data_IF_210142789874
#
_entry.id   IF_210142789874
#
_cell.length_a   1.000
_cell.length_b   1.000
_cell.length_c   1.000
_cell.angle_alpha   90.00
_cell.angle_beta   90.00
_cell.angle_gamma   90.00
#
_symmetry.space_group_name_H-M   'P 1'
#
loop_
_entity.id
_entity.type
_entity.pdbx_description
1 polymer ?
#
# COMPACT_ATOMS: atom_id res chain seq x y z
N UNK A 1 -55.41 -65.49 34.94
CA UNK A 1 -55.00 -64.93 33.74
C UNK A 1 -53.73 -64.68 33.04
N UNK A 2 -52.97 -65.14 32.38
CA UNK A 2 -51.89 -65.25 31.71
C UNK A 2 -51.40 -64.04 31.50
N UNK A 3 -50.47 -63.36 32.17
CA UNK A 3 -49.75 -61.97 31.64
C UNK A 3 -48.76 -62.73 30.50
N UNK A 4 -49.20 -62.75 29.97
CA UNK A 4 -47.96 -62.95 28.19
C UNK A 4 -46.81 -61.84 28.23
N UNK A 5 -45.66 -62.41 28.07
CA UNK A 5 -44.18 -61.68 28.29
C UNK A 5 -44.32 -61.49 26.61
N UNK A 6 -44.36 -59.95 26.68
CA UNK A 6 -43.93 -59.27 25.00
C UNK A 6 -42.45 -59.48 24.70
N UNK A 7 -42.36 -60.41 23.52
CA UNK A 7 -40.86 -60.33 23.20
C UNK A 7 -41.23 -59.35 21.71
N UNK A 8 -39.89 -59.46 21.48
CA UNK A 8 -39.62 -57.75 20.04
C UNK A 8 -40.30 -57.84 19.33
N UNK A 9 -41.43 -58.66 18.73
CA UNK A 9 -41.80 -58.78 17.57
C UNK A 9 -43.23 -58.29 17.96
N UNK A 10 -43.56 -57.97 18.63
CA UNK A 10 -45.09 -57.44 18.85
C UNK A 10 -45.02 -56.10 19.37
N UNK A 11 -44.06 -55.18 18.61
CA UNK A 11 -44.12 -53.58 18.89
C UNK A 11 -44.59 -53.11 17.60
N UNK A 12 -46.03 -53.16 18.04
CA UNK A 12 -46.78 -52.28 16.91
C UNK A 12 -46.80 -50.31 17.24
N UNK A 13 -46.98 -49.69 16.07
CA UNK A 13 -46.82 -48.16 16.73
C UNK A 13 -47.84 -47.49 17.55
N UNK A 14 -48.61 -48.19 18.17
CA UNK A 14 -50.26 -48.03 19.07
C UNK A 14 -49.80 -48.64 20.66
N UNK A 15 -48.76 -49.52 20.93
CA UNK A 15 -48.20 -49.74 22.09
C UNK A 15 -47.66 -48.52 23.02
N UNK A 16 -48.71 -48.61 24.02
CA UNK A 16 -48.44 -47.72 25.44
C UNK A 16 -47.26 -47.56 26.11
N UNK A 17 -46.49 -46.70 26.65
CA UNK A 17 -45.53 -46.71 26.85
C UNK A 17 -45.18 -47.71 28.46
N UNK A 18 -46.32 -47.68 29.18
CA UNK A 18 -46.53 -48.98 30.36
C UNK A 18 -46.39 -50.20 30.09
N UNK A 19 -46.35 -50.48 28.78
CA UNK A 19 -45.96 -51.87 28.08
C UNK A 19 -45.35 -52.20 27.55
N UNK A 20 -44.19 -51.66 27.53
CA UNK A 20 -42.83 -51.83 26.63
C UNK A 20 -41.80 -52.22 27.63
N UNK A 21 -40.96 -53.35 27.06
CA UNK A 21 -39.76 -53.89 28.43
C UNK A 21 -38.82 -52.83 28.71
N UNK A 22 -38.51 -52.91 30.02
CA UNK A 22 -37.17 -52.33 30.33
C UNK A 22 -36.31 -51.37 29.95
N UNK A 23 -35.59 -52.45 28.97
CA UNK A 23 -35.09 -52.37 28.09
C UNK A 23 -35.39 -51.07 27.25
N UNK A 24 -36.10 -51.07 26.36
CA UNK A 24 -37.05 -50.66 25.25
C UNK A 24 -37.51 -49.68 25.72
N UNK A 25 -37.79 -49.30 27.13
CA UNK A 25 -38.21 -48.21 27.64
C UNK A 25 -36.68 -47.27 28.16
N UNK A 26 -35.85 -47.56 28.24
CA UNK A 26 -34.57 -46.67 28.51
C UNK A 26 -34.15 -46.17 27.16
N UNK A 27 -33.71 -47.30 25.73
CA UNK A 27 -33.74 -46.84 25.19
C UNK A 27 -34.29 -45.46 24.16
N UNK A 28 -35.80 -45.70 24.57
CA UNK A 28 -36.53 -44.39 24.18
C UNK A 28 -36.30 -43.06 24.84
N UNK A 29 -35.79 -43.29 26.36
CA UNK A 29 -35.94 -42.41 27.24
C UNK A 29 -34.42 -41.57 26.96
N UNK A 30 -33.30 -42.26 26.35
CA UNK A 30 -31.86 -42.07 25.63
C UNK A 30 -32.41 -41.59 24.49
N UNK A 31 -33.04 -41.81 23.41
CA UNK A 31 -33.36 -41.47 22.36
C UNK A 31 -34.19 -39.87 22.46
N UNK A 32 -35.23 -39.66 23.64
CA UNK A 32 -35.50 -38.90 23.58
C UNK A 32 -34.72 -37.48 24.34
N UNK A 33 -34.04 -37.66 25.21
CA UNK A 33 -32.68 -37.00 25.64
C UNK A 33 -31.85 -36.94 24.67
N UNK A 34 -31.84 -37.27 23.95
CA UNK A 34 -30.75 -37.00 22.61
C UNK A 34 -31.38 -36.20 21.59
N UNK A 35 -32.93 -36.30 21.40
CA UNK A 35 -33.59 -35.74 20.31
C UNK A 35 -33.78 -34.06 20.87
N UNK A 36 -33.99 -34.20 22.24
CA UNK A 36 -34.26 -33.15 23.18
C UNK A 36 -32.74 -31.81 23.21
N UNK A 37 -31.95 -33.01 23.31
CA UNK A 37 -30.31 -31.90 23.11
C UNK A 37 -29.82 -31.60 22.06
N UNK A 38 -30.06 -32.56 20.72
CA UNK A 38 -29.97 -32.06 19.48
C UNK A 38 -30.98 -30.89 19.11
N UNK A 39 -32.37 -30.87 19.56
CA UNK A 39 -33.54 -29.37 19.41
C UNK A 39 -32.79 -28.46 19.99
N UNK A 40 -32.30 -28.14 21.57
CA UNK A 40 -31.25 -27.57 22.33
C UNK A 40 -30.05 -27.20 21.07
N UNK A 41 -29.31 -27.82 20.74
CA UNK A 41 -28.40 -27.38 20.19
C UNK A 41 -28.41 -26.68 18.71
N UNK A 42 -29.52 -26.98 17.90
CA UNK A 42 -29.90 -26.36 16.78
C UNK A 42 -29.96 -25.24 16.87
N UNK A 43 -31.39 -25.01 18.00
CA UNK A 43 -31.74 -23.63 18.99
C UNK A 43 -30.48 -22.93 18.95
N UNK A 44 -29.73 -23.27 20.00
CA UNK A 44 -28.25 -22.58 20.04
C UNK A 44 -27.22 -21.72 19.14
N UNK A 45 -27.37 -22.94 17.99
CA UNK A 45 -26.16 -22.33 16.78
C UNK A 45 -27.34 -21.67 15.74
N UNK A 46 -28.33 -21.43 15.49
CA UNK A 46 -29.35 -20.72 15.07
C UNK A 46 -29.66 -19.55 15.73
N UNK A 47 -29.76 -19.27 17.30
CA UNK A 47 -29.49 -18.01 18.26
C UNK A 47 -28.11 -17.58 17.95
N UNK A 48 -27.13 -17.69 17.64
CA UNK A 48 -26.01 -17.28 17.38
C UNK A 48 -26.05 -16.42 16.38
N UNK A 49 -25.57 -15.05 16.69
CA UNK A 49 -25.87 -14.28 15.68
C UNK A 49 -24.32 -13.85 14.54
N UNK A 50 -24.71 -13.75 13.83
CA UNK A 50 -23.44 -13.65 12.47
C UNK A 50 -23.07 -12.27 12.53
N UNK A 51 -23.88 -11.43 13.28
CA UNK A 51 -23.21 -10.05 13.54
C UNK A 51 -21.91 -9.76 13.50
N UNK A 52 -21.54 -10.23 14.49
CA UNK A 52 -19.73 -10.21 14.74
C UNK A 52 -18.84 -10.54 13.31
N UNK A 53 -19.12 -11.79 12.73
CA UNK A 53 -18.86 -11.93 11.46
C UNK A 53 -18.90 -11.07 10.29
N UNK A 54 -20.13 -10.23 10.16
CA UNK A 54 -20.62 -9.40 9.36
C UNK A 54 -19.80 -8.08 9.48
N UNK A 55 -19.57 -7.67 11.05
CA UNK A 55 -18.78 -6.70 11.55
C UNK A 55 -17.11 -6.55 10.87
N UNK A 56 -16.35 -7.76 10.97
CA UNK A 56 -15.01 -8.20 10.72
C UNK A 56 -14.80 -8.14 9.29
N UNK A 57 -16.15 -8.66 8.58
CA UNK A 57 -15.86 -8.02 7.18
C UNK A 57 -15.75 -7.14 6.51
N UNK A 58 -16.97 -6.17 6.90
CA UNK A 58 -16.87 -4.61 7.30
C UNK A 58 -15.57 -3.72 7.07
N UNK A 59 -14.67 -4.64 8.61
CA UNK A 59 -14.17 -4.00 8.97
C UNK A 59 -12.56 -3.74 8.09
N UNK A 60 -12.42 -5.75 7.73
CA UNK A 60 -11.38 -5.91 6.90
C UNK A 60 -11.42 -5.17 5.40
N UNK A 61 -12.93 -5.25 5.11
CA UNK A 61 -12.90 -4.31 3.43
C UNK A 61 -12.41 -2.70 3.87
N UNK A 62 -13.12 -2.14 4.93
CA UNK A 62 -12.53 -0.74 4.83
C UNK A 62 -11.19 -0.46 5.86
N UNK A 63 -10.81 -1.40 6.00
CA UNK A 63 -9.07 -1.33 6.40
C UNK A 63 -8.41 -1.18 5.22
N UNK A 64 -8.94 -2.61 4.13
CA UNK A 64 -7.95 -2.80 2.73
C UNK A 64 -8.32 -1.29 1.92
N UNK A 65 -9.58 -0.67 1.97
CA UNK A 65 -10.06 0.50 0.95
C UNK A 65 -8.70 1.39 1.95
N UNK A 66 -8.62 1.75 3.01
CA UNK A 66 -7.25 2.59 3.82
C UNK A 66 -6.02 2.37 3.17
N UNK A 67 -5.80 1.06 3.15
CA UNK A 67 -4.45 0.38 2.94
C UNK A 67 -3.96 1.22 1.23
N UNK A 68 -5.40 0.97 0.53
CA UNK A 68 -4.90 1.19 -0.85
C UNK A 68 -4.31 2.40 -1.11
N UNK A 69 -5.75 3.42 -0.19
CA UNK A 69 -5.45 4.92 -0.23
C UNK A 69 -4.28 5.43 0.44
N UNK A 70 -3.28 4.34 1.41
CA UNK A 70 -2.25 4.83 1.77
C UNK A 70 -1.04 4.57 0.51
N UNK A 71 -0.86 3.36 0.01
CA UNK A 71 -0.07 2.82 -1.03
C UNK A 71 -0.21 3.67 -2.30
N UNK A 72 -1.53 4.65 -2.17
CA UNK A 72 -1.27 5.36 -3.38
C UNK A 72 -0.72 6.56 -3.34
N UNK A 73 -0.80 6.93 -1.85
CA UNK A 73 -0.26 8.29 -1.25
C UNK A 73 1.01 8.15 -0.98
N UNK A 74 1.84 7.17 -0.61
CA UNK A 74 3.12 6.73 -0.53
C UNK A 74 4.08 6.30 -1.67
N UNK A 75 3.00 5.97 -3.32
CA UNK A 75 3.55 5.80 -4.57
C UNK A 75 3.53 7.54 -4.72
N UNK A 76 2.84 7.95 -4.55
CA UNK A 76 3.04 9.63 -5.12
C UNK A 76 4.21 9.93 -4.31
N UNK A 77 3.94 10.65 -2.81
CA UNK A 77 5.45 10.77 -2.58
C UNK A 77 6.72 9.89 -2.86
N UNK A 78 6.71 9.09 -2.96
CA UNK A 78 7.72 8.39 -3.61
C UNK A 78 8.37 9.13 -4.90
N UNK A 79 7.48 9.35 -6.42
CA UNK A 79 7.54 9.53 -6.81
C UNK A 79 7.81 11.49 -7.19
N UNK A 80 7.57 12.27 -6.02
CA UNK A 80 7.69 13.41 -5.64
C UNK A 80 9.22 13.76 -4.79
N UNK A 81 9.16 12.78 -3.98
CA UNK A 81 10.90 12.24 -3.31
C UNK A 81 11.82 12.31 -4.74
N UNK A 82 11.62 11.32 -5.67
CA UNK A 82 12.35 10.94 -6.67
C UNK A 82 12.87 12.27 -7.72
N UNK A 83 11.53 13.15 -8.18
CA UNK A 83 11.86 14.36 -8.57
C UNK A 83 12.21 15.50 -8.24
N UNK A 84 12.37 15.64 -6.56
CA UNK A 84 13.07 16.50 -6.08
C UNK A 84 14.45 15.98 -5.63
N UNK A 85 14.86 14.73 -5.56
CA UNK A 85 15.95 14.45 -5.67
C UNK A 85 17.15 14.28 -7.11
N UNK A 86 16.21 14.21 -8.20
CA UNK A 86 16.21 14.84 -9.88
C UNK A 86 16.76 16.54 -9.70
N UNK A 87 16.27 17.30 -9.22
CA UNK A 87 15.97 18.92 -9.37
C UNK A 87 17.21 18.67 -8.37
N UNK A 88 17.38 18.47 -7.52
CA UNK A 88 18.52 18.52 -6.26
C UNK A 88 19.86 18.61 -7.25
N UNK A 89 20.01 17.11 -7.55
CA UNK A 89 21.20 16.59 -8.35
C UNK A 89 21.42 17.56 -9.70
N UNK A 90 20.31 17.90 -10.29
CA UNK A 90 20.87 19.09 -11.66
C UNK A 90 20.98 20.70 -10.84
N UNK A 91 20.48 21.09 -9.85
CA UNK A 91 21.35 22.14 -9.00
C UNK A 91 22.33 22.19 -8.60
N UNK A 92 22.87 20.75 -7.81
CA UNK A 92 24.41 20.40 -7.86
C UNK A 92 24.96 20.58 -8.67
N UNK A 93 24.78 19.79 -9.73
CA UNK A 93 25.41 19.64 -11.02
C UNK A 93 25.67 21.21 -11.72
N UNK A 94 24.97 22.59 -11.79
CA UNK A 94 25.38 23.35 -11.53
C UNK A 94 25.76 24.76 -11.03
N UNK A 95 25.67 24.02 -9.87
CA UNK A 95 26.24 24.94 -8.86
C UNK A 95 28.22 25.05 -9.23
N UNK A 96 28.35 23.17 -9.34
CA UNK A 96 29.80 22.69 -9.41
C UNK A 96 29.77 23.50 -10.54
N UNK A 97 29.07 23.43 -11.85
CA UNK A 97 29.56 24.02 -12.72
C UNK A 97 30.19 25.71 -13.07
N UNK A 98 29.10 26.58 -12.49
CA UNK A 98 29.72 27.92 -12.01
C UNK A 98 31.00 27.60 -11.09
N UNK A 99 30.98 26.92 -9.87
CA UNK A 99 32.48 26.90 -9.07
C UNK A 99 33.64 26.57 -10.05
N UNK A 100 33.50 25.73 -11.31
CA UNK A 100 34.31 25.38 -11.92
C UNK A 100 34.92 26.49 -12.51
N UNK A 101 33.82 27.62 -13.39
CA UNK A 101 34.09 28.40 -14.20
C UNK A 101 34.91 29.51 -13.17
N UNK A 102 34.33 29.48 -11.76
CA UNK A 102 34.80 30.85 -10.90
C UNK A 102 36.34 30.63 -10.70
N UNK A 103 36.93 29.33 -10.14
CA UNK A 103 37.70 28.73 -10.51
C UNK A 103 38.81 29.06 -11.89
N UNK A 104 38.53 28.78 -12.56
CA UNK A 104 38.75 28.69 -14.31
C UNK A 104 39.08 30.47 -14.58
N UNK A 105 38.57 31.28 -13.59
CA UNK A 105 38.63 32.62 -13.68
C UNK A 105 39.89 33.46 -13.49
N UNK A 106 39.65 32.60 -11.55
CA UNK A 106 40.80 33.38 -10.61
C UNK A 106 41.95 32.54 -11.18
N UNK A 107 42.61 31.95 -12.04
CA UNK A 107 43.10 31.33 -12.16
C UNK A 107 43.79 31.62 -14.63
N UNK A 108 44.01 32.99 -14.11
CA UNK A 108 44.09 33.97 -14.99
C UNK A 108 44.75 32.82 -16.61
N UNK A 109 45.36 31.58 -16.43
CA UNK A 109 45.67 31.04 -18.01
C UNK A 109 44.62 30.27 -18.53
N UNK A 110 43.45 30.07 -17.74
CA UNK A 110 42.12 29.58 -18.46
C UNK A 110 41.09 30.31 -19.00
N UNK A 111 41.73 31.55 -19.53
CA UNK A 111 40.97 32.70 -20.47
C UNK A 111 40.56 32.25 -21.40
N UNK A 112 40.76 31.18 -22.22
CA UNK A 112 40.18 30.00 -23.34
C UNK A 112 39.87 29.33 -23.20
N UNK A 113 39.34 29.08 -21.63
CA UNK A 113 38.42 27.72 -21.34
C UNK A 113 36.65 27.93 -21.83
N UNK A 114 36.20 29.81 -21.66
CA UNK A 114 35.41 30.10 -21.79
C UNK A 114 35.25 29.97 -23.08
N UNK A 115 35.89 30.31 -24.58
CA UNK A 115 35.87 30.92 -25.44
C UNK A 115 36.30 29.53 -26.42
N UNK A 116 36.73 28.49 -25.61
CA UNK A 116 37.08 26.99 -26.78
C UNK A 116 35.96 26.15 -26.35
N UNK A 117 34.96 26.17 -26.91
CA UNK A 117 34.04 25.36 -27.28
C UNK A 117 32.90 25.02 -25.61
N UNK A 118 32.98 25.11 -24.75
CA UNK A 118 32.74 25.12 -23.75
C UNK A 118 31.97 26.17 -23.34
N UNK A 119 30.85 26.75 -23.77
CA UNK A 119 29.67 28.02 -23.33
C UNK A 119 28.48 27.54 -22.38
N UNK A 120 29.32 26.59 -21.12
CA UNK A 120 28.49 25.87 -20.34
C UNK A 120 27.20 26.54 -19.78
N UNK A 121 27.82 28.32 -19.25
CA UNK A 121 27.07 29.30 -18.57
C UNK A 121 26.31 29.48 -19.70
N UNK A 122 26.60 29.75 -21.05
CA UNK A 122 25.50 30.40 -21.91
C UNK A 122 24.02 28.81 -22.45
N UNK A 123 24.41 28.09 -22.15
CA UNK A 123 23.66 26.85 -22.25
C UNK A 123 22.65 26.73 -21.10
N UNK A 124 23.44 26.84 -19.70
CA UNK A 124 22.56 26.89 -18.16
C UNK A 124 21.38 28.22 -18.95
N UNK A 125 21.54 29.77 -19.36
CA UNK A 125 20.63 30.38 -19.63
C UNK A 125 19.45 29.94 -20.40
N UNK A 126 20.21 29.61 -21.48
CA UNK A 126 19.29 29.15 -22.68
C UNK A 126 18.43 27.99 -21.92
N UNK A 127 18.34 27.16 -21.08
CA UNK A 127 17.80 25.68 -20.72
C UNK A 127 16.74 26.72 -19.97
N UNK A 128 17.40 27.64 -18.97
CA UNK A 128 16.22 28.62 -18.14
C UNK A 128 15.24 29.20 -19.01
N UNK A 129 15.55 30.29 -20.11
CA UNK A 129 14.68 30.49 -20.94
C UNK A 129 13.65 29.85 -21.24
N UNK A 130 13.89 28.21 -21.91
CA UNK A 130 13.21 27.64 -22.62
C UNK A 130 11.87 27.07 -21.27
N UNK A 131 12.56 26.69 -20.05
CA UNK A 131 11.92 26.16 -18.73
C UNK A 131 11.18 27.42 -18.18
N UNK A 132 11.19 28.54 -18.61
CA UNK A 132 10.39 29.57 -18.72
C UNK A 132 9.28 29.88 -19.25
N UNK A 133 9.31 29.79 -20.52
CA UNK A 133 8.62 29.72 -21.86
C UNK A 133 7.64 28.24 -21.59
N UNK A 134 8.36 27.19 -21.05
CA UNK A 134 7.17 26.18 -20.98
C UNK A 134 6.44 26.58 -19.50
N UNK A 135 6.92 26.80 -18.69
CA UNK A 135 5.91 27.47 -17.26
C UNK A 135 4.84 28.55 -17.95
N UNK A 136 5.38 29.37 -18.54
CA UNK A 136 4.18 30.13 -19.25
C UNK A 136 3.15 29.50 -20.17
N UNK A 137 3.30 29.07 -20.58
CA UNK A 137 2.19 28.17 -21.33
C UNK A 137 1.63 27.22 -20.62
N UNK A 138 2.10 26.62 -19.22
CA UNK A 138 1.38 25.74 -18.83
C UNK A 138 0.52 27.19 -17.74
N UNK A 139 0.78 28.50 -17.24
CA UNK A 139 -0.11 29.43 -16.56
C UNK A 139 -1.38 29.72 -17.62
N UNK A 140 -0.53 29.72 -18.79
CA UNK A 140 -1.58 30.19 -19.81
C UNK A 140 -2.72 29.18 -19.87
N UNK A 141 -2.75 27.71 -19.96
CA UNK A 141 -3.25 26.88 -19.87
C UNK A 141 -3.97 26.70 -18.89
N UNK A 142 -3.79 26.82 -17.61
CA UNK A 142 -4.05 27.13 -16.27
C UNK A 142 -4.97 28.05 -15.87
N UNK A 143 -5.07 29.17 -16.78
CA UNK A 143 -5.70 30.10 -16.50
C UNK A 143 -6.77 30.00 -17.68
N UNK A 144 -6.85 29.38 -18.88
CA UNK A 144 -7.87 28.85 -19.76
C UNK A 144 -9.23 28.07 -19.17
N UNK A 145 -8.28 26.59 -18.35
CA UNK A 145 -8.92 26.12 -17.71
C UNK A 145 -10.12 27.07 -16.01
N UNK A 146 -9.26 27.32 -15.61
CA UNK A 146 -10.41 28.31 -14.80
C UNK A 146 -11.12 29.01 -15.30
N UNK A 147 -10.88 29.63 -16.27
CA UNK A 147 -11.95 30.14 -17.23
C UNK A 147 -12.99 29.39 -17.59
N UNK A 148 -12.57 28.44 -18.26
CA UNK A 148 -13.85 27.33 -18.53
C UNK A 148 -14.36 26.52 -16.87
N UNK A 149 -13.92 26.62 -16.34
CA UNK A 149 -14.34 26.41 -15.15
C UNK A 149 -15.28 27.29 -14.41
N UNK A 150 -15.07 28.49 -14.51
CA UNK A 150 -15.95 29.33 -13.92
C UNK A 150 -16.98 29.63 -14.98
N UNK A 151 -16.89 29.76 -16.17
CA UNK A 151 -17.97 29.74 -17.20
C UNK A 151 -18.88 28.36 -16.77
N UNK A 152 -18.11 27.36 -16.42
CA UNK A 152 -19.40 26.04 -16.54
C UNK A 152 -20.02 26.25 -14.78
N UNK A 153 -19.59 26.82 -14.13
CA UNK A 153 -20.22 26.89 -12.67
C UNK A 153 -21.34 28.03 -12.95
N UNK A 154 -21.37 29.19 -13.92
CA UNK A 154 -22.51 29.80 -14.25
C UNK A 154 -23.75 28.91 -14.88
N UNK A 155 -23.47 28.03 -15.59
CA UNK A 155 -24.49 27.20 -16.25
C UNK A 155 -24.59 26.44 -15.07
N UNK A 156 -25.44 26.10 -14.37
CA UNK A 156 -25.76 25.15 -13.42
C UNK A 156 -26.79 24.32 -14.45
N UNK A 157 -26.09 23.18 -14.60
CA UNK A 157 -26.95 21.90 -15.84
C UNK A 157 -28.24 20.85 -14.37
N UNK A 158 -28.94 21.13 -14.51
CA UNK A 158 -30.02 20.30 -13.81
C UNK A 158 -29.91 18.62 -14.20
N UNK A 159 -29.51 18.44 -15.41
CA UNK A 159 -29.62 16.61 -15.98
C UNK A 159 -28.69 15.43 -15.29
N UNK A 160 -27.78 16.16 -14.54
CA UNK A 160 -26.72 15.31 -13.91
C UNK A 160 -26.90 13.97 -13.78
N UNK A 161 -28.15 13.56 -13.43
CA UNK A 161 -28.16 12.37 -12.75
C UNK A 161 -28.46 11.25 -14.14
N UNK A 162 -29.13 11.67 -15.24
CA UNK A 162 -29.56 10.84 -16.38
C UNK A 162 -28.18 11.01 -16.92
N UNK A 163 -27.37 11.97 -16.92
CA UNK A 163 -25.53 11.82 -17.95
C UNK A 163 -24.32 11.19 -17.45
N UNK A 164 -24.86 10.55 -16.20
CA UNK A 164 -23.48 9.68 -15.56
C UNK A 164 -23.54 8.05 -16.35
N UNK A 165 -24.42 7.63 -16.35
CA UNK A 165 -24.42 6.43 -17.62
C UNK A 165 -24.03 6.68 -18.51
N UNK A 166 -24.08 7.33 -19.43
CA UNK A 166 -23.25 7.78 -20.63
C UNK A 166 -22.28 8.09 -20.59
N UNK A 167 -21.85 9.31 -19.83
CA UNK A 167 -20.13 9.64 -19.27
C UNK A 167 -18.97 8.23 -19.35
N UNK A 168 -19.84 7.42 -18.27
CA UNK A 168 -18.73 6.52 -17.64
C UNK A 168 -19.35 5.68 -18.93
N UNK A 169 -19.58 5.45 -19.64
CA UNK A 169 -19.62 4.67 -20.90
C UNK A 169 -18.73 5.24 -22.01
N UNK A 170 -19.20 6.75 -22.27
CA UNK A 170 -17.65 7.32 -22.60
C UNK A 170 -16.54 7.22 -22.35
N UNK A 171 -16.10 7.59 -21.00
CA UNK A 171 -14.65 6.92 -20.52
C UNK A 171 -14.66 5.93 -20.72
N UNK A 172 -15.60 4.51 -20.33
CA UNK A 172 -14.78 3.13 -20.75
C UNK A 172 -14.45 3.41 -22.41
N UNK A 173 -15.36 3.84 -23.37
CA UNK A 173 -14.58 3.93 -24.49
C UNK A 173 -13.32 4.14 -25.08
N UNK A 174 -13.15 5.54 -24.18
CA UNK A 174 -11.95 6.76 -24.12
C UNK A 174 -10.60 5.37 -23.28
N UNK A 175 -11.06 4.59 -22.19
CA UNK A 175 -9.91 4.05 -22.06
C UNK A 175 -9.49 2.60 -22.99
N UNK A 176 -10.41 2.46 -23.41
CA UNK A 176 -10.32 0.98 -24.52
C UNK A 176 -9.72 1.90 -25.55
N UNK A 177 -10.11 2.72 -26.33
CA UNK A 177 -9.45 3.18 -27.16
C UNK A 177 -7.85 3.86 -26.90
N UNK A 178 -7.63 4.15 -25.44
CA UNK A 178 -6.25 4.28 -25.09
C UNK A 178 -5.55 2.77 -24.99
N UNK A 179 -6.15 1.97 -24.40
CA UNK A 179 -5.64 0.68 -24.06
C UNK A 179 -5.08 -0.16 -25.33
N UNK A 180 -6.18 0.12 -26.64
CA UNK A 180 -6.09 -0.40 -27.91
C UNK A 180 -4.52 0.43 -27.97
N UNK A 181 -4.02 1.86 -28.18
CA UNK A 181 -2.82 2.52 -28.65
C UNK A 181 -1.69 1.89 -27.94
N UNK A 182 -2.18 2.03 -26.85
CA UNK A 182 -0.69 1.44 -26.13
C UNK A 182 -0.72 -0.13 -26.40
N UNK A 183 -1.75 -0.95 -26.96
CA UNK A 183 -1.44 -2.41 -26.71
C UNK A 183 -0.70 -2.22 -28.21
N UNK A 184 -0.91 -1.61 -29.21
CA UNK A 184 -0.27 -0.95 -30.55
C UNK A 184 1.20 -0.73 -30.42
N UNK A 185 1.50 0.09 -29.47
CA UNK A 185 2.75 0.61 -29.16
C UNK A 185 3.41 -0.65 -28.42
N UNK A 186 3.07 -1.44 -27.58
CA UNK A 186 3.71 -2.33 -26.71
C UNK A 186 4.22 -3.33 -28.16
N UNK A 187 3.51 -3.59 -28.85
CA UNK A 187 3.57 -4.42 -30.06
C UNK A 187 4.91 -3.96 -31.25
N UNK A 188 4.67 -2.71 -31.12
CA UNK A 188 5.77 -1.60 -31.67
C UNK A 188 7.05 -1.85 -31.65
N UNK A 189 7.27 -1.63 -30.20
CA UNK A 189 8.29 -2.04 -29.36
C UNK A 189 9.40 -3.26 -28.58
N UNK A 190 8.19 -4.13 -29.18
CA UNK A 190 8.72 -5.79 -28.82
C UNK A 190 8.71 -6.01 -30.29
N UNK A 191 8.38 -5.73 -31.42
CA UNK A 191 8.84 -5.97 -33.11
C UNK A 191 10.30 -5.51 -33.45
N UNK A 192 10.60 -4.53 -32.62
CA UNK A 192 11.89 -3.34 -32.78
C UNK A 192 13.01 -4.04 -31.94
N UNK A 193 12.54 -4.67 -30.79
CA UNK A 193 13.46 -5.55 -29.62
C UNK A 193 13.82 -6.43 -30.59
N UNK A 194 12.89 -7.79 -30.99
CA UNK A 194 13.28 -8.72 -31.85
C UNK A 194 13.71 -8.20 -33.10
N UNK A 195 13.78 -7.42 -33.64
CA UNK A 195 14.54 -6.89 -35.04
C UNK A 195 15.92 -6.74 -34.42
N UNK A 196 15.98 -5.62 -33.37
CA UNK A 196 17.37 -6.02 -32.45
C UNK A 196 18.20 -6.79 -32.50
N UNK A 197 17.42 -7.72 -31.94
CA UNK A 197 18.32 -9.07 -31.56
C UNK A 197 18.50 -9.86 -32.79
N UNK A 198 17.17 -10.22 -33.57
CA UNK A 198 17.82 -10.52 -34.73
C UNK A 198 18.92 -10.04 -35.45
N UNK A 199 19.16 -8.24 -35.44
CA UNK A 199 20.73 -8.03 -35.82
C UNK A 199 21.68 -8.37 -35.22
N UNK A 200 21.12 -8.64 -33.49
CA UNK A 200 22.67 -8.41 -32.91
C UNK A 200 22.68 -10.09 -33.32
N UNK A 201 22.25 -11.20 -33.50
CA UNK A 201 22.75 -12.41 -33.35
C UNK A 201 23.25 -12.46 -35.07
N UNK A 202 22.50 -11.89 -36.04
CA UNK A 202 23.47 -11.88 -37.18
C UNK A 202 24.47 -10.77 -37.45
N UNK A 203 25.42 -10.50 -36.80
CA UNK A 203 26.39 -9.41 -36.85
C UNK A 203 27.10 -9.81 -35.58
N UNK A 204 27.03 -10.48 -34.48
CA UNK A 204 27.73 -10.27 -33.30
C UNK A 204 27.55 -11.73 -32.78
N UNK A 205 26.48 -12.48 -33.34
CA UNK A 205 26.67 -14.08 -32.78
C UNK A 205 26.65 -14.45 -31.21
N UNK A 206 25.65 -13.05 -30.91
CA UNK A 206 25.63 -12.69 -29.18
C UNK A 206 24.19 -13.43 -28.94
N UNK A 207 23.46 -14.05 -28.43
CA UNK A 207 22.39 -14.54 -28.20
C UNK A 207 22.13 -14.33 -26.60
N UNK A 208 22.69 -12.97 -25.84
CA UNK A 208 22.21 -12.27 -24.79
C UNK A 208 21.28 -11.04 -25.35
N UNK A 209 19.93 -11.57 -24.84
CA UNK A 209 18.82 -10.19 -24.69
C UNK A 209 19.38 -9.00 -23.61
N UNK A 210 19.51 -7.68 -23.95
CA UNK A 210 19.88 -7.04 -23.03
C UNK A 210 18.49 -6.06 -22.73
N UNK A 211 16.98 -6.57 -23.03
CA UNK A 211 16.22 -5.76 -22.94
C UNK A 211 14.72 -7.31 -21.64
N UNK A 212 16.18 -8.00 -21.00
CA UNK A 212 15.25 -8.31 -20.27
C UNK A 212 15.65 -7.72 -18.75
N UNK A 213 14.66 -7.00 -18.75
CA UNK A 213 14.62 -6.23 -17.41
C UNK A 213 15.14 -6.98 -15.85
N UNK A 214 15.93 -6.65 -15.65
CA UNK A 214 16.59 -7.30 -14.22
C UNK A 214 16.05 -7.56 -12.96
N UNK A 215 14.73 -7.81 -12.95
CA UNK A 215 13.66 -8.38 -12.41
C UNK A 215 13.71 -9.50 -11.60
N UNK A 216 14.77 -10.17 -12.31
CA UNK A 216 14.81 -11.72 -11.51
C UNK A 216 16.11 -11.09 -10.63
N UNK A 217 17.09 -10.12 -10.38
CA UNK A 217 18.04 -10.20 -9.45
C UNK A 217 17.29 -9.29 -8.15
N UNK A 218 15.90 -9.09 -8.21
CA UNK A 218 15.46 -8.05 -6.82
C UNK A 218 14.81 -8.86 -5.94
N UNK A 219 14.34 -9.95 -6.47
CA UNK A 219 13.53 -11.07 -5.81
C UNK A 219 14.72 -11.87 -4.83
N UNK A 220 16.17 -12.23 -4.32
CA UNK A 220 17.45 -12.95 -4.20
C UNK A 220 17.95 -12.17 -2.89
N UNK A 221 17.73 -10.38 -3.01
CA UNK A 221 18.74 -10.32 -2.27
C UNK A 221 18.56 -9.62 -0.92
N UNK A 222 16.94 -9.70 -0.74
CA UNK A 222 15.99 -9.39 0.40
C UNK A 222 16.32 -10.09 1.32
N UNK A 223 16.59 -11.07 1.49
CA UNK A 223 16.38 -12.06 2.56
C UNK A 223 17.75 -12.48 3.01
N UNK A 224 18.91 -11.91 2.90
CA UNK A 224 20.52 -12.20 2.58
C UNK A 224 21.41 -11.22 3.73
N UNK A 225 20.68 -9.95 3.65
CA UNK A 225 21.89 -9.17 4.27
C UNK A 225 21.86 -9.33 6.08
N UNK A 226 22.41 -10.18 6.15
CA UNK A 226 23.11 -10.50 7.74
C UNK A 226 23.45 -9.10 8.41
N UNK A 227 22.56 -8.86 9.59
CA UNK A 227 23.20 -7.58 10.77
C UNK A 227 23.41 -9.12 11.45
N UNK A 228 24.61 -9.23 12.32
CA UNK A 228 25.47 -10.20 12.71
C UNK A 228 24.96 -9.71 14.49
N UNK A 229 23.78 -10.44 15.24
CA UNK A 229 23.56 -10.52 17.09
C UNK A 229 24.10 -11.77 17.07
N UNK A 230 24.84 -11.72 18.28
CA UNK A 230 25.06 -13.21 18.94
C UNK A 230 24.27 -13.61 19.14
N UNK A 231 23.55 -15.25 19.79
CA UNK A 231 23.04 -15.96 20.29
C UNK A 231 22.93 -16.07 22.18
N UNK A 232 22.18 -15.41 22.38
CA UNK A 232 21.76 -16.26 23.56
C UNK A 232 20.53 -16.15 23.98
N UNK A 233 19.18 -16.69 23.08
CA UNK A 233 17.73 -16.94 23.52
C UNK A 233 17.08 -19.06 23.71
N UNK A 234 17.67 -19.20 24.83
CA UNK A 234 17.38 -20.47 25.54
C UNK A 234 15.44 -20.66 24.70
N UNK A 235 15.35 -21.48 24.23
CA UNK A 235 14.26 -21.89 23.70
C UNK A 235 12.98 -21.87 24.43
N UNK A 236 12.06 -21.32 24.56
CA UNK A 236 10.66 -21.32 25.31
C UNK A 236 10.27 -23.05 26.22
N UNK A 237 10.61 -23.82 25.13
CA UNK A 237 10.59 -25.60 25.45
C UNK A 237 11.63 -25.84 26.49
N UNK A 238 13.00 -24.88 26.87
CA UNK A 238 13.70 -24.88 28.09
C UNK A 238 13.00 -24.26 29.20
N UNK A 239 12.54 -22.99 29.20
CA UNK A 239 12.09 -22.58 30.21
C UNK A 239 11.11 -23.11 31.08
N UNK A 240 9.92 -23.95 30.08
CA UNK A 240 8.79 -24.34 30.72
C UNK A 240 9.29 -25.92 31.70
N UNK A 241 10.62 -26.26 31.72
CA UNK A 241 10.98 -27.26 32.20
C UNK A 241 11.50 -27.07 32.95
N UNK A 242 12.15 -25.83 33.65
CA UNK A 242 12.76 -25.54 34.84
C UNK A 242 11.25 -24.45 35.62
N UNK A 243 10.29 -24.32 35.40
CA UNK A 243 9.34 -24.00 36.30
C UNK A 243 8.43 -24.75 36.72
N UNK A 244 8.49 -26.28 36.23
CA UNK A 244 7.84 -27.03 36.94
C UNK A 244 7.94 -27.79 37.72
N UNK A 245 9.39 -27.29 38.40
CA UNK A 245 10.35 -27.93 39.79
C UNK A 245 10.24 -27.11 40.80
N UNK A 246 8.91 -27.66 41.39
CA UNK A 246 9.25 -27.34 43.01
C UNK A 246 9.80 -27.64 44.09
N UNK A 247 10.34 -26.57 44.76
CA UNK A 247 10.75 -26.70 46.23
C UNK A 247 12.21 -26.19 46.39
N UNK A 248 12.07 -25.14 46.82
CA UNK A 248 13.11 -24.67 48.26
C UNK A 248 13.69 -23.12 48.46
N UNK A 249 13.07 -22.38 50.18
CA UNK A 249 13.63 -21.49 49.75
C UNK A 249 14.69 -20.97 49.73
N UNK A 250 14.55 -19.54 50.09
CA UNK A 250 15.80 -18.61 50.69
C UNK A 250 15.48 -17.20 50.37
N UNK A 251 15.26 -16.50 51.08
CA UNK A 251 15.47 -15.10 52.07
C UNK A 251 16.21 -13.97 51.08
N UNK A 252 16.16 -12.48 51.47
CA UNK A 252 16.75 -11.53 51.08
C UNK A 252 16.54 -10.34 50.07
N UNK A 253 16.12 -9.31 51.62
CA UNK A 253 15.70 -7.70 51.56
C UNK A 253 16.01 -7.17 50.18
N UNK A 254 14.70 -5.86 50.94
CA UNK A 254 14.74 -5.16 49.78
C UNK A 254 16.22 -4.05 50.19
N UNK A 255 16.31 -3.25 49.58
CA UNK A 255 15.08 -1.47 49.65
C UNK A 255 15.23 -0.47 48.38
N UNK A 256 14.05 0.30 48.43
CA UNK A 256 14.16 1.39 47.99
C UNK A 256 13.95 2.26 46.34
N UNK A 257 12.94 3.12 46.29
CA UNK A 257 13.10 3.74 45.01
C UNK A 257 12.73 5.10 45.67
N UNK A 258 13.28 6.25 44.69
CA UNK A 258 13.04 6.62 44.22
C UNK A 258 13.15 8.05 42.38
N UNK A 259 12.07 8.28 42.14
CA UNK A 259 12.48 9.02 40.83
C UNK A 259 11.33 9.04 39.36
N UNK A 260 10.24 9.57 39.73
CA UNK A 260 9.32 9.78 38.38
C UNK A 260 9.94 11.22 37.26
N UNK A 261 9.15 11.10 36.05
CA UNK A 261 9.36 12.13 35.28
C UNK A 261 8.33 11.49 34.21
N UNK A 262 6.81 11.61 33.93
CA UNK A 262 6.03 11.63 32.70
C UNK A 262 5.90 13.15 32.48
N UNK A 263 6.03 13.51 31.10
CA UNK A 263 4.66 14.11 30.61
C UNK A 263 4.19 13.30 29.10
N UNK A 264 3.27 13.08 28.81
CA UNK A 264 2.00 12.83 27.98
C UNK A 264 2.14 14.31 26.90
N UNK A 265 1.74 13.91 25.51
CA UNK A 265 1.93 14.61 24.70
C UNK A 265 0.41 14.31 23.36
N UNK A 266 -0.50 14.91 23.75
CA UNK A 266 -1.78 14.78 23.12
C UNK A 266 -1.49 15.53 22.00
N UNK A 267 -2.37 14.79 21.26
CA UNK A 267 -2.49 14.94 19.59
C UNK A 267 -3.40 16.29 19.52
N UNK A 268 -4.18 17.10 18.35
CA UNK A 268 -5.25 17.13 17.53
C UNK A 268 -4.74 16.81 16.09
N UNK A 269 -6.20 16.32 16.27
CA UNK A 269 -6.79 16.14 14.97
C UNK A 269 -6.73 17.55 13.63
N UNK A 270 -6.60 17.53 12.92
CA UNK A 270 -6.78 18.98 11.76
C UNK A 270 -7.21 17.89 10.32
N UNK A 271 -8.20 18.01 9.86
CA UNK A 271 -8.81 18.13 8.68
C UNK A 271 -8.42 17.62 7.27
N UNK A 272 -8.56 16.49 6.48
CA UNK A 272 -7.76 16.40 4.89
C UNK A 272 -8.30 16.86 4.14
N UNK A 273 -9.17 18.03 3.86
CA UNK A 273 -9.49 18.22 2.37
C UNK A 273 -9.65 19.85 2.59
N UNK A 274 -8.63 20.85 2.17
CA UNK A 274 -8.97 22.14 1.52
C UNK A 274 -7.38 22.28 0.12
N UNK A 275 -8.06 23.16 -0.20
CA UNK A 275 -7.21 23.33 -1.78
C UNK A 275 -5.31 24.01 -1.74
N UNK A 276 -4.54 22.74 -2.29
CA UNK A 276 -3.82 23.74 -2.34
C UNK A 276 -3.20 25.47 -2.82
N UNK A 277 -2.66 25.92 -1.46
CA UNK A 277 -2.70 27.47 -1.21
C UNK A 277 -1.15 27.48 -1.92
N UNK A 278 -0.55 28.20 -2.74
CA UNK A 278 0.48 28.74 -3.28
C UNK A 278 1.62 28.63 -2.32
N UNK A 279 2.64 28.20 -2.26
CA UNK A 279 3.89 29.06 -1.52
C UNK A 279 4.82 29.85 -2.33
N UNK A 280 4.51 30.97 -2.34
CA UNK A 280 5.49 32.11 -2.42
C UNK A 280 6.67 31.77 -1.41
N UNK A 281 7.62 31.77 -2.52
CA UNK A 281 9.14 31.36 -1.69
C UNK A 281 10.20 32.73 -1.88
N UNK A 282 10.18 33.13 -0.72
CA UNK A 282 12.04 34.13 -0.75
C UNK A 282 11.91 35.53 -0.97
N UNK A 283 12.30 36.42 -0.41
CA UNK A 283 13.42 37.38 -0.45
C UNK A 283 14.06 37.97 1.01
N UNK A 284 15.33 37.37 1.46
CA UNK A 284 15.86 37.69 2.47
C UNK A 284 16.32 38.80 2.31
N UNK A 285 16.34 39.83 3.38
CA UNK A 285 16.71 41.33 3.72
C UNK A 285 18.58 40.80 3.79
N UNK A 286 19.42 41.25 2.69
CA UNK A 286 20.41 42.16 3.06
C UNK A 286 20.41 43.52 3.87
N UNK A 287 21.15 43.39 4.86
CA UNK A 287 21.40 44.68 5.53
C UNK A 287 22.57 45.70 5.45
N UNK A 288 23.03 46.36 4.94
CA UNK A 288 24.16 47.19 4.63
C UNK A 288 24.23 48.03 5.75
N UNK A 289 25.27 48.11 6.79
CA UNK A 289 26.14 48.89 7.33
C UNK A 289 27.18 49.50 7.38
N UNK A 290 26.97 50.77 7.55
CA UNK A 290 28.17 51.89 7.61
C UNK A 290 29.56 51.47 8.00
#
# INVERSE_FOLDING_TARGET
>A
MLCRALTPDTIAGTTKYTELPADAKSTLDQFHSFLQGQIHLSATLSARPSESLDKISKDTEELAKRLATLNDALDRDTKVVQALQDKVGQELKQADSAGRIIEAYANTSHANFLYAGNNSAGQYFLDKCQSFEEQLRQFRSSIEEIERHLASIGAKNPHVAHALPDVMRNQYEGFLAVAARVAALHDEIKDREKAYLMFRRKFYDDESDPFQTSVKLRKTDSFRSSGRVKDTQKSFREIAKETLRSGSASTGTAPTAPGSIVPTINAPTTNLFAAPAASTGAFGGFKFGK
#
